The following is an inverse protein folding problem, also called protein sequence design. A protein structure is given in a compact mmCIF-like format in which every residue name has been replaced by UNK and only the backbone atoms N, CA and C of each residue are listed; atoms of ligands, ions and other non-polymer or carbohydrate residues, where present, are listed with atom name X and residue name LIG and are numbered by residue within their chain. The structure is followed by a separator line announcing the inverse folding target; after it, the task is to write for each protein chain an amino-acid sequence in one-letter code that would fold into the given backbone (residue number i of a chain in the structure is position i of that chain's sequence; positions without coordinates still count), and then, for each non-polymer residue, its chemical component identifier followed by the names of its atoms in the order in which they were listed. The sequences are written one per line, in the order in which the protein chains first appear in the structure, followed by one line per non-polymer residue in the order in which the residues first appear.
data_IF_832159059898
#
_entry.id   IF_832159059898
#
_cell.length_a   1.000
_cell.length_b   1.000
_cell.length_c   1.000
_cell.angle_alpha   90.00
_cell.angle_beta   90.00
_cell.angle_gamma   90.00
#
_symmetry.space_group_name_H-M   'P 1'
#
loop_
_entity.id
_entity.type
_entity.pdbx_description
1 polymer ?
#
# COMPACT_ATOMS: atom_id res chain seq x y z
N UNK A 1 -0.96 -115.91 30.07
CA UNK A 1 -1.73 -115.02 29.05
C UNK A 1 -1.28 -114.86 27.57
N UNK A 2 -2.24 -115.16 26.23
CA UNK A 2 -1.91 -115.06 24.78
C UNK A 2 -2.32 -112.99 24.73
N UNK A 3 -1.89 -112.78 24.05
CA UNK A 3 -2.12 -111.90 22.82
C UNK A 3 -3.52 -111.50 22.49
N UNK A 4 -3.72 -112.74 21.75
CA UNK A 4 -4.97 -112.69 21.39
C UNK A 4 -6.30 -112.56 22.75
N UNK A 5 -5.76 -113.10 23.68
CA UNK A 5 -6.81 -113.33 25.24
C UNK A 5 -6.57 -111.78 25.02
N UNK A 6 -5.80 -110.92 25.54
CA UNK A 6 -5.66 -109.45 26.08
C UNK A 6 -6.18 -108.54 25.04
N UNK A 7 -6.66 -108.99 23.86
CA UNK A 7 -7.25 -107.95 22.72
C UNK A 7 -8.45 -108.50 22.94
N UNK A 8 -9.18 -109.64 23.66
CA UNK A 8 -10.81 -109.50 23.25
C UNK A 8 -11.14 -109.08 24.67
N UNK A 9 -10.29 -108.95 25.67
CA UNK A 9 -10.89 -108.48 27.23
C UNK A 9 -10.86 -107.13 27.11
N UNK A 10 -9.82 -106.47 26.13
CA UNK A 10 -9.82 -104.97 25.70
C UNK A 10 -11.01 -104.59 24.81
N UNK A 11 -11.65 -105.47 23.69
CA UNK A 11 -12.31 -105.03 23.14
C UNK A 11 -13.61 -105.27 23.79
N UNK A 12 -14.17 -106.42 24.74
CA UNK A 12 -15.09 -106.56 25.33
C UNK A 12 -14.98 -105.26 26.38
N UNK A 13 -14.87 -104.61 27.00
CA UNK A 13 -14.88 -103.29 27.44
C UNK A 13 -14.13 -101.97 26.98
N UNK A 14 -14.43 -102.43 25.61
CA UNK A 14 -14.23 -101.10 24.47
C UNK A 14 -13.38 -99.85 24.40
N UNK A 15 -12.19 -100.87 25.18
CA UNK A 15 -10.63 -100.32 25.13
C UNK A 15 -10.03 -100.30 23.66
N UNK A 16 -9.45 -99.55 23.02
CA UNK A 16 -8.60 -99.65 21.83
C UNK A 16 -7.33 -99.68 22.18
N UNK A 17 -6.98 -101.14 22.01
CA UNK A 17 -5.35 -100.77 22.53
C UNK A 17 -4.40 -101.26 21.38
N UNK A 18 -3.43 -100.25 21.08
CA UNK A 18 -2.74 -101.07 19.94
C UNK A 18 -1.34 -101.95 20.21
N UNK A 19 -0.95 -102.96 19.22
CA UNK A 19 -0.13 -103.65 19.44
C UNK A 19 1.37 -103.62 20.26
N UNK A 20 1.38 -102.33 20.25
CA UNK A 20 2.60 -101.98 21.32
C UNK A 20 2.23 -102.15 22.89
N UNK A 21 1.02 -101.34 23.30
CA UNK A 21 0.43 -101.93 24.26
C UNK A 21 -0.23 -102.56 24.75
N UNK A 22 -0.38 -104.34 23.76
CA UNK A 22 -1.10 -105.34 23.92
C UNK A 22 0.48 -106.39 24.30
N UNK A 23 1.39 -105.89 23.75
CA UNK A 23 2.72 -106.80 23.53
C UNK A 23 3.15 -105.99 25.24
N UNK A 24 3.10 -104.61 25.36
CA UNK A 24 3.71 -104.44 27.32
C UNK A 24 2.60 -105.08 27.88
N UNK A 25 1.31 -104.93 28.11
CA UNK A 25 0.41 -105.66 29.05
C UNK A 25 0.50 -107.31 29.12
N UNK A 26 0.98 -107.68 27.98
CA UNK A 26 2.10 -109.07 27.92
C UNK A 26 2.97 -109.35 28.68
N UNK A 27 4.24 -108.81 28.08
CA UNK A 27 4.97 -108.66 29.03
C UNK A 27 5.10 -108.33 30.71
N UNK A 28 4.22 -107.35 30.71
CA UNK A 28 4.08 -107.19 32.30
C UNK A 28 3.09 -108.41 32.99
N UNK A 29 1.77 -108.79 32.45
CA UNK A 29 1.02 -109.69 32.98
C UNK A 29 2.07 -111.18 33.21
N UNK A 30 3.38 -111.35 32.50
CA UNK A 30 4.44 -112.54 32.19
C UNK A 30 5.45 -112.46 33.10
N UNK A 31 5.48 -111.41 33.79
CA UNK A 31 6.85 -110.61 34.86
C UNK A 31 6.23 -110.76 36.25
N UNK A 32 4.58 -111.14 36.16
CA UNK A 32 3.74 -111.04 37.56
C UNK A 32 3.19 -111.81 37.89
N UNK A 33 3.96 -113.47 37.38
CA UNK A 33 3.32 -114.73 37.63
C UNK A 33 3.79 -115.29 39.50
N UNK A 34 4.91 -115.13 40.21
CA UNK A 34 4.90 -115.14 41.44
C UNK A 34 5.35 -113.95 42.02
N UNK A 35 4.75 -113.29 43.32
CA UNK A 35 4.99 -112.84 44.45
C UNK A 35 4.44 -111.39 44.13
N UNK A 36 3.58 -110.39 45.13
CA UNK A 36 2.84 -109.29 45.21
C UNK A 36 3.22 -108.29 45.01
N UNK A 37 3.98 -108.15 43.26
CA UNK A 37 4.87 -107.33 42.67
C UNK A 37 3.15 -106.38 41.08
N UNK A 38 1.85 -107.25 41.67
CA UNK A 38 1.17 -107.12 40.23
C UNK A 38 0.63 -105.78 40.69
N UNK A 39 0.98 -105.20 41.71
CA UNK A 39 0.15 -104.02 41.89
C UNK A 39 1.32 -102.75 41.55
N UNK A 40 2.45 -102.99 41.95
CA UNK A 40 3.56 -102.27 41.55
C UNK A 40 3.66 -101.84 40.22
N UNK A 41 3.58 -103.01 39.22
CA UNK A 41 3.56 -103.08 37.68
C UNK A 41 2.76 -102.05 37.05
N UNK A 42 1.11 -102.25 37.47
CA UNK A 42 0.18 -101.50 37.73
C UNK A 42 0.44 -100.13 37.66
N UNK A 43 0.79 -99.66 38.89
CA UNK A 43 1.08 -98.54 39.34
C UNK A 43 2.34 -97.81 38.53
N UNK A 44 3.00 -98.35 38.12
CA UNK A 44 4.34 -98.00 37.05
C UNK A 44 3.46 -97.63 35.62
N UNK A 45 2.85 -98.75 35.33
CA UNK A 45 1.99 -98.46 34.10
C UNK A 45 0.75 -96.84 34.06
N UNK A 46 0.40 -96.96 35.25
CA UNK A 46 -0.75 -95.95 35.59
C UNK A 46 0.47 -94.62 35.33
N UNK A 47 1.63 -94.57 36.48
CA UNK A 47 2.40 -93.17 36.65
C UNK A 47 2.48 -92.81 35.32
N UNK A 48 3.49 -93.80 34.06
CA UNK A 48 3.88 -93.97 32.96
C UNK A 48 2.48 -93.42 31.85
N UNK A 49 1.42 -93.96 31.85
CA UNK A 49 0.68 -93.38 31.17
C UNK A 49 -0.11 -91.55 31.34
N UNK A 50 -0.17 -91.51 33.05
CA UNK A 50 0.22 -90.20 33.25
C UNK A 50 0.84 -89.19 32.37
N UNK A 51 2.34 -89.61 32.95
CA UNK A 51 3.66 -89.01 32.70
C UNK A 51 3.63 -88.75 31.46
N UNK A 52 2.68 -89.93 30.41
CA UNK A 52 2.75 -89.59 28.65
C UNK A 52 1.28 -88.80 28.57
N UNK A 53 0.52 -88.21 29.09
CA UNK A 53 -0.74 -87.40 29.54
C UNK A 53 -0.48 -86.31 29.42
N UNK A 54 0.27 -86.04 30.63
CA UNK A 54 1.22 -84.64 31.33
C UNK A 54 2.02 -84.44 29.92
N UNK A 55 2.78 -84.89 29.29
CA UNK A 55 3.75 -84.65 28.15
C UNK A 55 3.40 -84.38 26.95
N UNK A 56 2.01 -85.43 26.28
CA UNK A 56 1.21 -84.64 25.14
C UNK A 56 0.47 -83.46 25.70
N UNK A 57 -0.21 -83.05 26.74
CA UNK A 57 -0.86 -81.78 27.09
C UNK A 57 0.34 -80.69 27.14
N UNK A 58 1.21 -80.72 27.55
CA UNK A 58 2.30 -80.16 27.19
C UNK A 58 3.13 -79.69 25.87
N UNK A 59 3.00 -80.99 25.13
CA UNK A 59 3.32 -80.17 23.58
C UNK A 59 1.91 -79.81 23.19
N UNK A 60 1.07 -80.16 23.07
CA UNK A 60 -0.33 -79.17 22.81
C UNK A 60 -0.25 -78.05 23.03
N UNK A 61 -0.48 -77.45 24.93
CA UNK A 61 -0.46 -76.33 25.22
C UNK A 61 0.99 -75.44 24.74
N UNK A 62 1.77 -75.87 23.87
CA UNK A 62 3.12 -74.95 23.55
C UNK A 62 2.64 -74.74 22.14
N UNK A 63 2.07 -75.86 21.41
CA UNK A 63 1.92 -75.79 19.62
C UNK A 63 0.58 -74.44 19.57
N UNK A 64 -0.56 -74.50 20.42
CA UNK A 64 -1.22 -73.60 20.80
C UNK A 64 -0.85 -72.28 20.85
N UNK A 65 -0.20 -72.57 21.65
CA UNK A 65 0.75 -70.88 22.60
C UNK A 65 1.63 -70.36 21.15
N UNK A 66 1.82 -71.49 20.60
CA UNK A 66 2.71 -70.70 19.54
C UNK A 66 2.11 -70.41 17.93
N UNK A 67 0.78 -71.52 17.79
CA UNK A 67 0.34 -70.49 17.16
C UNK A 67 -0.90 -69.37 17.02
N UNK A 68 -1.18 -69.29 18.21
CA UNK A 68 -1.63 -67.86 18.84
C UNK A 68 -0.89 -66.53 18.69
N UNK A 69 0.38 -67.22 19.38
CA UNK A 69 1.85 -65.83 18.92
C UNK A 69 1.63 -65.61 17.61
N UNK A 70 1.95 -66.47 16.61
CA UNK A 70 2.06 -66.36 15.17
C UNK A 70 0.68 -66.26 14.33
N UNK A 71 -0.55 -66.19 14.73
CA UNK A 71 -1.71 -65.61 14.21
C UNK A 71 -1.60 -64.05 14.81
N UNK A 72 -0.98 -63.82 16.36
CA UNK A 72 -1.29 -62.78 16.82
C UNK A 72 -0.36 -61.42 15.64
N UNK A 73 1.08 -62.15 15.83
CA UNK A 73 2.13 -61.44 15.13
C UNK A 73 1.46 -60.50 13.62
N UNK A 74 0.80 -61.91 13.06
CA UNK A 74 0.34 -61.89 11.57
C UNK A 74 -0.56 -60.77 11.66
N UNK A 75 -1.51 -60.36 12.36
CA UNK A 75 -2.65 -59.76 12.85
C UNK A 75 -2.15 -58.12 12.91
N UNK A 76 -1.13 -58.23 13.99
CA UNK A 76 -0.74 -56.89 14.01
C UNK A 76 0.66 -56.71 13.12
N UNK A 77 1.30 -57.12 12.09
CA UNK A 77 1.99 -56.87 11.00
C UNK A 77 0.93 -56.08 9.73
N UNK A 78 -0.09 -57.10 9.58
CA UNK A 78 -1.29 -56.70 8.57
C UNK A 78 -1.75 -55.17 9.43
N UNK A 79 -2.01 -55.13 10.66
CA UNK A 79 -2.80 -54.20 10.73
C UNK A 79 -1.64 -52.61 10.91
N UNK A 80 -0.25 -53.06 10.95
CA UNK A 80 0.42 -51.74 11.06
C UNK A 80 0.94 -51.30 9.73
N UNK A 81 1.36 -52.51 8.60
CA UNK A 81 1.15 -52.52 6.95
C UNK A 81 -0.34 -51.41 6.66
N UNK A 82 -1.52 -51.32 6.57
CA UNK A 82 -2.18 -51.25 6.96
C UNK A 82 -2.55 -49.32 7.31
N UNK A 83 -2.20 -49.37 8.45
CA UNK A 83 -2.52 -48.18 9.01
C UNK A 83 -1.17 -47.41 8.63
N UNK A 84 0.48 -47.97 7.82
CA UNK A 84 1.08 -46.80 7.57
C UNK A 84 0.94 -46.74 6.12
N UNK A 85 -0.03 -47.61 5.04
CA UNK A 85 -0.13 -46.78 3.98
C UNK A 85 -1.25 -46.60 4.05
N UNK A 86 -1.99 -46.09 4.93
CA UNK A 86 -3.41 -44.98 5.11
C UNK A 86 -2.85 -43.71 5.88
N UNK A 87 -1.61 -43.73 6.75
CA UNK A 87 -1.17 -42.58 7.07
C UNK A 87 -0.35 -41.71 6.07
N UNK A 88 0.55 -42.45 4.85
CA UNK A 88 1.61 -41.83 3.58
C UNK A 88 -0.03 -41.56 2.56
N UNK A 89 -1.25 -42.33 2.60
CA UNK A 89 -1.86 -41.62 1.85
C UNK A 89 -2.43 -40.49 1.80
N UNK A 90 -2.79 -40.43 3.23
CA UNK A 90 -3.32 -39.24 3.95
C UNK A 90 -2.33 -38.05 4.08
N UNK A 91 -0.87 -38.25 3.94
CA UNK A 91 0.10 -37.40 3.82
C UNK A 91 -0.01 -36.97 2.65
N UNK A 92 0.16 -37.74 1.60
CA UNK A 92 -0.03 -37.33 -0.02
C UNK A 92 -1.23 -36.23 -0.48
N UNK A 93 -2.45 -36.65 0.34
CA UNK A 93 -3.38 -36.01 -0.52
C UNK A 93 -3.17 -34.69 0.37
N UNK A 94 -2.90 -34.66 1.71
CA UNK A 94 -2.75 -33.44 2.60
C UNK A 94 -1.67 -32.22 1.73
N UNK A 95 -0.24 -32.74 1.72
CA UNK A 95 0.36 -31.91 0.39
C UNK A 95 -0.30 -31.40 -0.85
N UNK A 96 -0.76 -32.48 -0.99
CA UNK A 96 -1.51 -31.88 -2.46
C UNK A 96 -2.25 -30.49 -2.25
N UNK A 97 -3.50 -31.21 -1.62
CA UNK A 97 -4.10 -29.72 -1.15
C UNK A 97 -3.58 -28.40 -0.81
N UNK A 98 -2.70 -28.58 -0.04
CA UNK A 98 -1.37 -27.62 0.17
C UNK A 98 -1.40 -26.87 -1.37
N UNK A 99 -0.64 -27.64 -1.73
CA UNK A 99 0.19 -27.13 -2.79
C UNK A 99 -0.56 -26.12 -3.76
N UNK A 100 -1.75 -26.70 -4.11
CA UNK A 100 -3.14 -26.36 -4.77
C UNK A 100 -3.76 -25.16 -4.34
N UNK A 101 -3.88 -25.02 -2.68
CA UNK A 101 -4.49 -24.00 -2.39
C UNK A 101 -3.61 -22.90 -2.26
N UNK A 102 -2.56 -22.84 -2.01
CA UNK A 102 -0.85 -22.00 -2.55
C UNK A 102 -1.02 -21.86 -4.03
N UNK A 103 -1.12 -22.28 -5.03
CA UNK A 103 -0.71 -22.38 -6.10
C UNK A 103 -2.42 -21.28 -6.35
N UNK A 104 -3.43 -21.16 -6.03
CA UNK A 104 -4.49 -21.18 -6.04
C UNK A 104 -4.14 -19.51 -5.87
N UNK A 105 -3.97 -19.18 -4.75
CA UNK A 105 -3.61 -17.62 -3.63
C UNK A 105 -2.73 -17.11 -4.19
N UNK A 106 -1.44 -18.10 -4.88
CA UNK A 106 -0.43 -17.16 -5.84
C UNK A 106 -0.96 -16.57 -6.67
N UNK A 107 -1.89 -17.64 -7.65
CA UNK A 107 -2.60 -16.85 -8.84
C UNK A 107 -4.09 -15.59 -8.71
N UNK A 108 -4.66 -16.16 -7.19
CA UNK A 108 -5.33 -14.94 -7.15
C UNK A 108 -4.40 -13.64 -6.73
N UNK A 109 -3.19 -13.40 -6.04
CA UNK A 109 -2.12 -12.56 -5.83
C UNK A 109 -1.57 -11.67 -7.13
N UNK A 110 -1.41 -12.96 -7.89
CA UNK A 110 -0.57 -12.37 -9.37
C UNK A 110 -1.61 -11.39 -10.07
N UNK A 111 -3.14 -12.03 -9.96
CA UNK A 111 -4.25 -11.39 -10.84
C UNK A 111 -4.49 -9.88 -9.80
N UNK A 112 -4.68 -10.02 -8.70
CA UNK A 112 -4.73 -8.74 -7.95
C UNK A 112 -4.12 -7.55 -8.62
N UNK A 113 -2.30 -8.39 -8.39
CA UNK A 113 -1.57 -7.20 -8.96
C UNK A 113 -1.48 -6.86 -9.92
N UNK A 114 -2.08 -7.51 -11.14
CA UNK A 114 -2.03 -6.69 -12.44
C UNK A 114 -2.96 -5.99 -12.39
N UNK A 115 -4.07 -6.41 -12.12
CA UNK A 115 -5.28 -4.88 -11.67
C UNK A 115 -4.68 -3.51 -11.27
N UNK A 116 -4.15 -3.91 -10.23
CA UNK A 116 -3.33 -2.56 -9.39
C UNK A 116 -2.46 -2.14 -10.43
N UNK A 117 -1.48 -2.65 -11.06
CA UNK A 117 -0.71 -2.20 -12.19
C UNK A 117 -1.13 -1.51 -13.21
N UNK A 118 -2.53 -1.94 -13.72
CA UNK A 118 -3.38 -1.33 -14.88
C UNK A 118 -3.92 -0.35 -14.15
N UNK A 119 -3.99 -0.12 -13.50
CA UNK A 119 -5.18 0.98 -11.93
C UNK A 119 -4.33 2.06 -11.76
N UNK A 120 -2.70 2.01 -11.41
CA UNK A 120 -2.33 2.54 -11.84
C UNK A 120 -0.99 3.51 -12.80
N UNK A 121 -1.39 2.72 -13.94
CA UNK A 121 -0.90 3.38 -15.16
C UNK A 121 -2.26 4.28 -15.30
N UNK A 122 -3.37 3.69 -15.62
CA UNK A 122 -4.24 4.51 -15.90
C UNK A 122 -4.84 6.33 -14.75
N UNK A 123 -4.15 5.82 -13.78
CA UNK A 123 -4.38 7.31 -12.80
C UNK A 123 -2.96 8.37 -13.53
N UNK A 124 -2.19 7.36 -13.38
CA UNK A 124 -0.52 8.04 -13.86
C UNK A 124 -0.75 8.97 -14.99
N UNK A 125 -1.82 8.08 -15.87
CA UNK A 125 -2.15 8.39 -17.16
C UNK A 125 -3.19 9.88 -17.30
N UNK A 126 -4.29 10.22 -16.28
CA UNK A 126 -4.91 10.66 -16.34
C UNK A 126 -4.59 12.18 -15.10
N UNK A 127 -3.69 11.91 -14.41
CA UNK A 127 -3.16 12.87 -13.89
C UNK A 127 -1.95 13.88 -14.41
N UNK A 128 -1.69 12.93 -15.52
CA UNK A 128 -1.05 13.48 -16.76
C UNK A 128 -1.40 14.37 -17.54
N UNK A 129 -2.55 13.78 -18.26
CA UNK A 129 -3.10 14.67 -18.59
C UNK A 129 -4.37 16.13 -18.24
N UNK A 130 -4.83 16.00 -16.62
CA UNK A 130 -4.42 17.01 -16.13
C UNK A 130 -3.80 18.06 -15.87
N UNK A 131 -2.79 17.54 -16.06
CA UNK A 131 -1.49 18.61 -16.08
C UNK A 131 -1.54 19.21 -16.68
N UNK A 132 -1.39 18.75 -18.48
CA UNK A 132 -1.06 19.10 -19.74
C UNK A 132 -1.91 20.60 -19.93
N UNK A 133 -3.73 19.81 -19.43
CA UNK A 133 -4.70 20.56 -19.41
C UNK A 133 -4.68 21.91 -18.62
N UNK A 134 -4.18 21.97 -17.65
CA UNK A 134 -4.46 22.96 -16.70
C UNK A 134 -3.20 24.07 -17.31
N UNK A 135 -1.91 23.46 -17.48
CA UNK A 135 -0.86 24.41 -17.50
C UNK A 135 -1.16 25.00 -19.27
N UNK A 136 -2.34 24.59 -19.88
CA UNK A 136 -2.44 25.24 -21.36
C UNK A 136 -3.42 26.31 -20.84
N UNK A 137 -4.07 26.31 -20.43
CA UNK A 137 -5.33 27.07 -19.30
C UNK A 137 -4.76 28.14 -18.72
N UNK A 138 -3.31 27.84 -17.81
CA UNK A 138 -2.62 28.89 -17.09
C UNK A 138 -1.87 29.68 -18.58
N UNK A 139 -1.39 29.13 -19.26
CA UNK A 139 -1.00 29.61 -20.52
C UNK A 139 -1.60 30.78 -21.12
N UNK A 140 -2.76 30.18 -21.80
CA UNK A 140 -4.00 31.12 -21.69
C UNK A 140 -4.56 32.35 -21.43
N UNK A 141 -4.58 31.86 -19.73
CA UNK A 141 -5.36 33.29 -19.24
C UNK A 141 -3.99 34.22 -19.25
N UNK A 142 -2.26 33.99 -18.91
CA UNK A 142 -1.58 34.88 -19.00
C UNK A 142 -1.20 35.57 -20.23
N UNK A 143 -1.26 34.71 -21.30
CA UNK A 143 -1.52 35.67 -22.71
C UNK A 143 -2.70 36.08 -22.80
N UNK A 144 -3.76 35.81 -22.52
CA UNK A 144 -5.33 37.04 -22.62
C UNK A 144 -4.69 38.14 -21.27
N UNK A 145 -3.98 37.95 -20.27
CA UNK A 145 -3.92 39.06 -19.07
C UNK A 145 -3.00 40.12 -19.77
N UNK A 146 -2.17 39.59 -20.08
CA UNK A 146 -1.17 40.19 -21.09
C UNK A 146 -1.61 41.30 -22.07
N UNK A 147 -2.27 40.74 -22.79
CA UNK A 147 -3.30 41.77 -24.13
C UNK A 147 -3.64 42.75 -23.31
N UNK A 148 -4.45 42.38 -22.57
CA UNK A 148 -5.08 43.35 -21.68
C UNK A 148 -4.51 44.50 -20.85
N UNK A 149 -3.09 43.65 -20.51
CA UNK A 149 -2.35 44.85 -19.44
C UNK A 149 -1.73 45.78 -20.59
N UNK A 150 -1.39 45.26 -21.82
CA UNK A 150 -0.69 46.06 -23.41
C UNK A 150 -1.91 46.92 -23.70
N UNK A 151 -3.51 46.32 -23.97
CA UNK A 151 -3.98 47.54 -24.51
C UNK A 151 -4.46 48.34 -23.58
N UNK A 152 -4.37 48.48 -21.98
CA UNK A 152 -4.53 49.37 -20.96
C UNK A 152 -3.50 49.91 -20.94
N UNK A 153 -1.98 49.81 -21.32
CA UNK A 153 -1.42 50.68 -21.34
C UNK A 153 -1.41 51.77 -22.95
N UNK A 154 -1.79 50.85 -23.84
CA UNK A 154 -1.70 51.80 -24.98
C UNK A 154 -3.31 53.31 -24.76
N UNK A 155 -4.10 52.66 -24.05
CA UNK A 155 -4.93 53.86 -23.77
C UNK A 155 -4.75 54.19 -22.44
N UNK A 156 -3.60 54.41 -21.98
CA UNK A 156 -3.20 55.31 -20.58
C UNK A 156 -1.94 56.27 -21.63
N UNK A 157 -1.39 56.03 -22.32
CA UNK A 157 -0.38 56.46 -22.98
C UNK A 157 -1.07 57.54 -24.19
N UNK A 158 -2.05 57.48 -24.13
CA UNK A 158 -3.00 58.48 -25.41
C UNK A 158 -3.80 59.30 -24.04
N UNK A 159 -4.40 58.43 -23.20
CA UNK A 159 -4.56 59.40 -22.43
C UNK A 159 -3.44 60.64 -21.35
N UNK A 160 -2.45 59.88 -21.25
CA UNK A 160 -1.25 61.34 -21.06
C UNK A 160 -1.43 62.19 -22.19
N UNK A 161 -0.68 61.69 -23.42
CA UNK A 161 -0.42 62.29 -24.49
C UNK A 161 -1.46 63.68 -24.71
N UNK A 162 -2.89 63.11 -24.48
CA UNK A 162 -4.27 64.23 -24.85
C UNK A 162 -4.10 65.01 -23.20
N UNK A 163 -3.60 64.57 -22.30
CA UNK A 163 -3.58 65.49 -20.92
C UNK A 163 -2.15 66.55 -21.47
N UNK A 164 -1.01 66.14 -21.95
CA UNK A 164 -0.07 67.36 -22.15
C UNK A 164 -0.10 67.93 -23.50
N UNK A 165 -1.48 67.72 -24.15
CA UNK A 165 -1.65 68.96 -25.35
C UNK A 165 -2.37 69.46 -24.67
N UNK A 166 -3.50 69.09 -23.67
CA UNK A 166 -4.29 70.53 -22.85
C UNK A 166 -3.28 71.19 -21.96
N UNK A 167 -2.59 70.71 -21.64
CA UNK A 167 -1.85 71.30 -20.69
C UNK A 167 -0.74 72.59 -21.04
N UNK A 168 -0.49 72.15 -22.40
CA UNK A 168 0.22 72.78 -23.53
C UNK A 168 -0.39 74.19 -23.93
N UNK A 169 -1.64 74.16 -24.52
CA UNK A 169 -2.45 74.74 -25.11
C UNK A 169 -3.06 75.65 -23.82
N UNK A 170 -2.86 75.39 -22.89
CA UNK A 170 -3.41 76.34 -21.36
C UNK A 170 -2.51 76.99 -21.41
N UNK A 171 -1.41 76.62 -21.28
CA UNK A 171 0.06 77.44 -21.10
C UNK A 171 0.19 78.37 -22.19
N UNK A 172 0.30 78.14 -23.46
CA UNK A 172 0.41 78.93 -25.00
C UNK A 172 -0.76 80.52 -24.92
N UNK A 173 -2.42 79.68 -24.31
CA UNK A 173 -3.73 80.67 -24.02
C UNK A 173 -2.96 81.49 -22.86
N UNK A 174 -2.54 80.95 -21.86
CA UNK A 174 -2.03 81.94 -20.60
C UNK A 174 -0.71 83.03 -21.11
N UNK A 175 0.23 82.16 -21.72
CA UNK A 175 1.48 83.03 -22.51
C UNK A 175 0.78 84.59 -23.09
N UNK A 176 0.08 83.73 -24.21
CA UNK A 176 -0.45 85.15 -24.70
C UNK A 176 -1.59 86.18 -23.91
N UNK A 177 -2.24 85.83 -23.23
CA UNK A 177 -2.96 86.62 -22.13
C UNK A 177 -2.00 87.88 -21.01
N UNK A 178 -1.16 86.68 -20.77
CA UNK A 178 0.08 87.94 -19.64
C UNK A 178 0.77 88.72 -21.13
N UNK A 179 0.71 88.06 -22.10
CA UNK A 179 1.59 89.37 -22.93
C UNK A 179 1.03 90.54 -23.09
N UNK A 180 -1.03 90.16 -23.89
CA UNK A 180 -1.56 91.17 -23.95
C UNK A 180 -1.10 91.81 -22.67
N UNK A 181 -1.71 92.08 -21.76
CA UNK A 181 -1.90 92.35 -20.10
C UNK A 181 -0.71 93.24 -20.24
N UNK A 182 0.39 93.04 -20.55
CA UNK A 182 2.04 93.49 -20.45
C UNK A 182 1.93 94.45 -21.15
N UNK A 183 1.67 94.32 -22.75
CA UNK A 183 1.44 95.42 -23.71
C UNK A 183 0.30 96.41 -23.00
N UNK A 184 -0.66 96.55 -22.61
CA UNK A 184 -1.54 96.74 -22.07
C UNK A 184 -0.66 97.72 -21.01
N UNK A 185 -0.38 96.91 -20.17
CA UNK A 185 0.36 97.96 -19.07
C UNK A 185 1.49 98.81 -19.78
N UNK A 186 2.35 98.47 -20.98
CA UNK A 186 3.21 99.26 -21.42
C UNK A 186 2.82 100.45 -21.73
N UNK A 187 1.54 100.40 -22.45
CA UNK A 187 1.05 101.49 -23.20
C UNK A 187 0.44 102.31 -22.29
N UNK A 188 -0.26 101.81 -20.78
CA UNK A 188 -0.78 103.20 -19.75
C UNK A 188 0.47 103.41 -19.13
N UNK A 189 1.89 102.96 -19.04
CA UNK A 189 3.24 103.66 -18.60
C UNK A 189 3.57 104.77 -19.54
N UNK A 190 3.28 104.33 -20.81
CA UNK A 190 4.02 105.38 -21.63
C UNK A 190 2.44 106.38 -21.81
N UNK A 191 1.54 106.38 -21.65
CA UNK A 191 -0.06 107.31 -21.54
C UNK A 191 0.34 107.95 -20.52
N UNK A 192 1.08 107.71 -19.29
CA UNK A 192 1.42 108.46 -18.60
C UNK A 192 2.37 108.86 -18.12
N UNK A 193 3.42 108.76 -18.66
CA UNK A 193 4.19 109.57 -18.78
C UNK A 193 4.52 110.70 -20.43
N UNK A 194 3.50 110.42 -20.86
CA UNK A 194 2.54 111.67 -21.62
C UNK A 194 2.44 112.50 -20.76
N UNK A 195 1.25 112.05 -20.29
CA UNK A 195 0.48 113.46 -19.38
C UNK A 195 1.27 113.68 -18.91
N UNK A 196 2.30 112.73 -17.87
CA UNK A 196 3.16 113.74 -17.03
C UNK A 196 3.96 114.76 -17.43
N UNK A 197 4.68 114.21 -19.07
CA UNK A 197 5.55 115.36 -19.27
C UNK A 197 4.88 116.25 -19.75
N UNK A 198 3.51 116.50 -20.53
CA UNK A 198 2.74 117.30 -21.49
C UNK A 198 2.29 118.75 -19.80
N UNK A 199 2.42 118.16 -18.82
CA UNK A 199 1.78 118.63 -17.40
C UNK A 199 3.66 119.67 -16.93
N UNK A 200 4.22 118.82 -16.81
CA UNK A 200 5.88 119.03 -16.95
C UNK A 200 5.94 120.35 -17.55
N UNK A 201 5.72 120.14 -19.31
CA UNK A 201 5.81 120.94 -20.64
C UNK A 201 4.99 122.59 -19.79
N UNK A 202 3.48 122.58 -19.68
CA UNK A 202 3.05 123.12 -18.88
C UNK A 202 3.52 124.29 -17.60
N UNK A 203 3.75 123.56 -16.57
CA UNK A 203 4.25 123.77 -15.56
C UNK A 203 5.32 124.71 -15.95
N UNK A 204 6.61 124.18 -16.93
CA UNK A 204 7.48 124.95 -16.82
C UNK A 204 7.67 126.26 -17.80
N UNK A 205 6.54 126.55 -18.73
CA UNK A 205 6.00 127.87 -19.73
C UNK A 205 5.31 128.52 -18.68
N UNK A 206 4.81 128.23 -17.40
CA UNK A 206 3.82 129.21 -16.54
C UNK A 206 5.17 129.66 -15.75
N UNK A 207 6.34 128.59 -14.85
CA UNK A 207 7.36 129.05 -14.38
C UNK A 207 8.09 130.44 -15.15
N UNK A 208 8.44 130.06 -16.32
CA UNK A 208 9.12 130.66 -17.24
C UNK A 208 9.24 132.01 -17.00
N UNK A 209 7.17 132.22 -17.92
CA UNK A 209 6.22 133.38 -17.50
C UNK A 209 6.68 133.96 -16.38
N UNK A 210 6.20 133.24 -15.23
CA UNK A 210 6.49 134.17 -13.73
C UNK A 210 7.57 134.99 -13.67
N UNK A 211 8.78 134.21 -14.45
CA UNK A 211 10.09 134.49 -13.88
C UNK A 211 10.80 135.54 -15.01
N UNK A 212 10.38 135.47 -16.13
CA UNK A 212 10.25 136.50 -16.89
C UNK A 212 9.36 137.53 -16.76
N UNK A 213 8.50 137.96 -15.68
CA UNK A 213 7.40 138.98 -15.32
C UNK A 213 8.15 139.36 -14.30
N UNK A 214 8.93 138.18 -13.21
CA UNK A 214 9.58 138.86 -12.54
C UNK A 214 10.59 140.09 -12.39
N UNK A 215 11.25 139.45 -13.63
CA UNK A 215 12.83 140.07 -14.52
C UNK A 215 12.20 141.32 -14.70
N UNK A 216 10.87 141.47 -15.56
CA UNK A 216 10.40 142.64 -15.96
C UNK A 216 10.21 144.07 -14.71
N UNK A 217 9.56 143.47 -13.76
CA UNK A 217 9.44 143.90 -12.51
C UNK A 217 10.78 144.56 -11.73
N UNK A 218 11.50 143.46 -11.56
CA UNK A 218 12.95 143.75 -11.16
C UNK A 218 13.38 145.26 -11.96
N UNK A 219 13.32 145.17 -13.17
CA UNK A 219 14.01 146.34 -14.09
C UNK A 219 13.58 147.53 -13.89
N UNK A 220 11.73 147.30 -14.27
CA UNK A 220 11.31 148.80 -13.76
C UNK A 220 11.38 149.49 -12.10
N UNK A 221 11.48 148.60 -11.11
CA UNK A 221 11.69 148.88 -9.61
C UNK A 221 13.64 149.07 -9.48
N UNK A 222 14.73 149.15 -10.90
CA UNK A 222 15.62 149.63 -10.56
C UNK A 222 15.70 150.94 -11.07
N UNK A 223 14.82 151.02 -12.09
CA UNK A 223 14.48 152.24 -12.88
C UNK A 223 14.08 153.42 -12.38
N UNK A 224 12.99 152.90 -10.86
CA UNK A 224 12.44 154.07 -10.01
C UNK A 224 13.36 154.61 -8.62
N UNK A 225 14.76 153.55 -8.27
CA UNK A 225 15.48 154.21 -7.73
C UNK A 225 16.89 154.92 -7.59
#
# INVERSE_FOLDING_TARGET
MSVKALRRLAQRYGIEMNDAMLRFLRAAILQLAPSGQVTVAIERFQQGLFQRLQHERELYEQTLTLHLKNEREMYEQTLAFRLQHERELYEKILTERLRVERERTDQQFAHLREIVEHQRIALEKQIEQQRVALEKQIEQQRTALEKQMEAHRAVLEIQIQAQREIVEQRFADLLRYLDKRFEAYERHLVQLREDMEGRFRTLTWLVSGATAFLSVLLTIYQFMR
#
